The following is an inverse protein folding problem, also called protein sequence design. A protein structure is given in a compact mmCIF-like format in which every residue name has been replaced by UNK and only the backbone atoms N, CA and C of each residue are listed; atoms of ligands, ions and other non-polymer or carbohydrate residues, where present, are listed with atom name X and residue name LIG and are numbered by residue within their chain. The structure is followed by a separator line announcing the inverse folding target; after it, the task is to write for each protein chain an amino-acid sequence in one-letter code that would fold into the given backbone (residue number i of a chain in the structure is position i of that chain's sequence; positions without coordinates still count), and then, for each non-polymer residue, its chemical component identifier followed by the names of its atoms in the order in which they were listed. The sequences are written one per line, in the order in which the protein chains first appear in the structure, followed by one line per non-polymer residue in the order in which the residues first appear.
data_IF_083217026130
#
_entry.id   IF_083217026130
#
_cell.length_a   1.000
_cell.length_b   1.000
_cell.length_c   1.000
_cell.angle_alpha   90.00
_cell.angle_beta   90.00
_cell.angle_gamma   90.00
#
_symmetry.space_group_name_H-M   'P 1'
#
loop_
_entity.id
_entity.type
_entity.pdbx_description
1 polymer ?
#
# COMPACT_ATOMS: atom_id res chain seq x y z
N UNK A 1 -8.18 29.99 33.87
CA UNK A 1 -8.53 29.82 32.19
C UNK A 1 -7.61 28.23 32.14
N UNK A 2 -7.39 27.73 33.28
CA UNK A 2 -6.33 26.37 32.44
C UNK A 2 -7.20 25.19 32.92
N UNK A 3 -8.34 24.81 33.76
CA UNK A 3 -9.10 23.41 33.70
C UNK A 3 -9.48 23.03 32.33
N UNK A 4 -10.17 24.18 31.44
CA UNK A 4 -10.75 23.71 29.95
C UNK A 4 -9.73 23.55 29.08
N UNK A 5 -8.34 23.63 29.19
CA UNK A 5 -7.52 23.40 28.56
C UNK A 5 -6.59 22.50 28.86
N UNK A 6 -6.59 21.55 30.23
CA UNK A 6 -6.75 20.20 31.03
C UNK A 6 -7.75 18.96 30.51
N UNK A 7 -8.98 19.27 30.78
CA UNK A 7 -9.59 19.00 30.23
C UNK A 7 -10.10 18.13 28.39
N UNK A 8 -9.39 19.68 28.15
CA UNK A 8 -9.38 18.77 26.35
C UNK A 8 -8.04 18.40 25.42
N UNK A 9 -6.91 18.37 27.00
CA UNK A 9 -5.63 17.41 26.35
C UNK A 9 -5.83 15.94 26.56
N UNK A 10 -7.33 15.24 27.06
CA UNK A 10 -7.07 13.76 27.57
C UNK A 10 -8.24 13.35 26.77
N UNK A 11 -9.12 14.04 25.87
CA UNK A 11 -9.99 13.36 24.98
C UNK A 11 -9.33 13.06 23.78
N UNK A 12 -9.31 11.63 23.96
CA UNK A 12 -9.14 10.71 22.97
C UNK A 12 -9.54 10.94 21.60
N UNK A 13 -9.36 11.08 20.99
CA UNK A 13 -10.07 11.22 19.50
C UNK A 13 -11.07 9.79 18.82
N UNK A 14 -9.78 8.79 18.97
CA UNK A 14 -10.44 7.84 18.21
C UNK A 14 -11.47 7.18 19.32
N UNK A 15 -11.48 7.37 20.56
CA UNK A 15 -12.98 6.95 21.77
C UNK A 15 -14.24 8.00 21.74
N UNK A 16 -14.10 9.47 21.48
CA UNK A 16 -14.57 10.12 21.66
C UNK A 16 -15.61 11.33 20.70
N UNK A 17 -14.77 10.88 19.08
CA UNK A 17 -14.88 11.58 18.04
C UNK A 17 -16.05 10.58 17.23
N UNK A 18 -17.39 11.48 16.73
CA UNK A 18 -18.15 10.61 15.87
C UNK A 18 -17.57 9.86 14.85
N UNK A 19 -17.74 8.61 14.20
CA UNK A 19 -16.96 7.70 13.14
C UNK A 19 -17.00 8.30 12.76
N UNK A 20 -17.75 8.97 11.79
CA UNK A 20 -17.83 9.47 10.11
C UNK A 20 -17.12 10.87 10.33
N UNK A 21 -17.08 11.48 11.28
CA UNK A 21 -15.76 12.79 11.09
C UNK A 21 -14.67 12.52 11.43
N UNK A 22 -14.22 11.24 12.30
CA UNK A 22 -12.93 10.93 12.10
C UNK A 22 -12.51 9.84 10.95
N UNK A 23 -13.51 9.73 10.04
CA UNK A 23 -13.04 8.24 9.17
C UNK A 23 -11.94 9.66 8.30
N UNK A 24 -13.44 10.73 8.00
CA UNK A 24 -12.89 12.31 7.11
C UNK A 24 -11.33 12.30 7.65
N UNK A 25 -11.26 13.04 9.01
CA UNK A 25 -10.22 13.58 9.60
C UNK A 25 -8.41 12.54 9.11
N UNK A 26 -8.85 11.50 9.21
CA UNK A 26 -7.88 10.37 9.25
C UNK A 26 -7.90 10.27 7.66
N UNK A 27 -9.20 9.70 7.04
CA UNK A 27 -8.86 9.31 5.79
C UNK A 27 -8.37 10.73 4.60
N UNK A 28 -8.84 11.77 4.74
CA UNK A 28 -8.05 12.97 3.95
C UNK A 28 -6.75 12.36 4.00
N UNK A 29 -5.44 13.02 4.98
CA UNK A 29 -4.53 12.72 5.02
C UNK A 29 -3.92 11.57 4.33
N UNK A 30 -4.38 10.32 4.81
CA UNK A 30 -4.24 9.08 4.02
C UNK A 30 -4.44 9.09 2.80
N UNK A 31 -5.25 9.58 2.26
CA UNK A 31 -5.66 9.40 0.66
C UNK A 31 -4.40 10.98 -0.10
N UNK A 32 -4.34 11.88 0.69
CA UNK A 32 -3.07 12.84 0.24
C UNK A 32 -1.91 11.74 -0.30
N UNK A 33 -1.76 11.16 0.89
CA UNK A 33 -0.80 10.69 1.46
C UNK A 33 -0.58 9.37 0.30
N UNK A 34 -1.50 8.64 -0.05
CA UNK A 34 -1.23 7.41 -1.14
C UNK A 34 -1.26 8.40 -2.61
N UNK A 35 -1.96 9.43 -3.03
CA UNK A 35 -1.70 10.38 -4.17
C UNK A 35 -0.41 10.43 -4.25
N UNK A 36 0.17 11.56 -3.09
CA UNK A 36 1.40 11.40 -3.59
C UNK A 36 2.63 10.77 -3.58
N UNK A 37 2.53 9.32 -3.41
CA UNK A 37 3.34 8.64 -3.46
C UNK A 37 3.07 8.13 -5.21
N UNK A 38 2.16 8.29 -5.39
CA UNK A 38 2.17 7.96 -7.14
C UNK A 38 2.55 8.88 -8.12
N UNK A 39 2.58 9.92 -7.49
CA UNK A 39 3.14 11.24 -8.40
C UNK A 39 4.86 11.18 -7.88
N UNK A 40 5.27 10.49 -6.86
CA UNK A 40 6.28 10.55 -6.62
C UNK A 40 7.01 9.36 -7.22
N UNK A 41 6.73 8.37 -7.49
CA UNK A 41 7.31 7.46 -8.37
C UNK A 41 6.98 7.82 -9.39
N UNK A 42 5.71 8.33 -10.42
CA UNK A 42 5.89 8.70 -11.67
C UNK A 42 7.62 9.93 -11.91
N UNK A 43 7.52 10.68 -11.10
CA UNK A 43 8.77 11.82 -10.86
C UNK A 43 10.06 10.79 -11.00
N UNK A 44 10.34 9.95 -10.32
CA UNK A 44 11.67 9.39 -9.93
C UNK A 44 11.86 8.65 -11.31
N UNK A 45 11.00 7.73 -11.95
CA UNK A 45 10.81 7.08 -13.07
C UNK A 45 11.28 8.02 -14.48
N UNK A 46 10.82 9.49 -14.50
CA UNK A 46 10.86 10.93 -15.69
C UNK A 46 12.16 10.78 -14.99
N UNK A 47 12.25 10.93 -14.08
CA UNK A 47 14.04 11.21 -14.26
C UNK A 47 15.27 10.63 -14.61
N UNK A 48 15.67 9.15 -13.97
CA UNK A 48 16.15 8.22 -14.55
C UNK A 48 15.86 8.08 -15.66
N UNK A 49 14.46 8.21 -16.78
CA UNK A 49 13.90 7.50 -18.08
C UNK A 49 14.39 9.08 -19.41
N UNK A 50 15.42 10.12 -18.60
CA UNK A 50 15.86 10.99 -19.15
C UNK A 50 17.47 11.63 -19.02
N UNK A 51 18.01 10.76 -18.74
CA UNK A 51 19.65 10.50 -18.30
C UNK A 51 20.25 10.48 -19.94
N UNK A 52 20.96 11.74 -19.77
CA UNK A 52 21.65 11.70 -20.87
C UNK A 52 22.37 10.93 -21.82
N UNK A 53 22.67 9.84 -20.97
CA UNK A 53 23.89 8.63 -20.95
C UNK A 53 23.05 7.34 -20.51
N UNK A 54 22.76 6.64 -21.64
CA UNK A 54 22.66 5.19 -20.53
C UNK A 54 20.89 4.87 -19.87
N UNK A 55 19.83 5.46 -20.43
CA UNK A 55 18.99 6.08 -19.58
C UNK A 55 18.40 4.17 -20.30
N UNK A 56 18.15 3.87 -20.93
CA UNK A 56 17.92 2.98 -21.22
C UNK A 56 17.92 1.80 -20.36
N UNK A 57 19.48 1.26 -20.39
CA UNK A 57 20.16 0.48 -19.78
C UNK A 57 19.46 0.79 -17.96
N UNK A 58 19.51 2.06 -17.42
CA UNK A 58 19.11 2.71 -16.69
C UNK A 58 17.45 1.71 -16.10
N UNK A 59 16.67 2.17 -16.85
CA UNK A 59 15.50 1.76 -17.01
C UNK A 59 15.28 0.23 -16.77
N UNK A 60 15.94 -0.61 -17.94
CA UNK A 60 16.21 -1.79 -17.66
C UNK A 60 16.68 -2.26 -16.32
N UNK A 61 17.61 -1.65 -15.89
CA UNK A 61 18.08 -1.95 -14.20
C UNK A 61 17.08 -2.07 -13.14
N UNK A 62 16.47 -0.63 -13.20
CA UNK A 62 14.97 -0.65 -12.36
C UNK A 62 14.31 -1.53 -12.60
N UNK A 63 14.14 -1.93 -13.54
CA UNK A 63 12.93 -3.26 -13.97
C UNK A 63 13.45 -4.27 -13.34
N UNK A 64 14.85 -4.82 -12.76
CA UNK A 64 15.35 -5.94 -12.34
C UNK A 64 15.41 -5.95 -10.76
N UNK A 65 15.85 -4.88 -10.78
CA UNK A 65 15.64 -4.54 -9.08
C UNK A 65 14.12 -4.43 -8.67
N UNK A 66 13.38 -3.97 -8.92
CA UNK A 66 11.92 -3.93 -8.84
C UNK A 66 11.05 -4.64 -8.26
N UNK A 67 11.32 -6.14 -8.35
CA UNK A 67 10.42 -7.30 -7.64
C UNK A 67 11.38 -7.22 -6.04
N UNK A 68 12.49 -6.63 -5.99
CA UNK A 68 12.56 -7.01 -4.58
C UNK A 68 12.69 -5.91 -3.82
N UNK A 69 13.31 -4.58 -4.51
CA UNK A 69 12.58 -3.06 -3.60
C UNK A 69 10.98 -3.61 -3.13
N UNK A 70 9.85 -4.02 -4.30
CA UNK A 70 8.53 -4.29 -3.56
C UNK A 70 8.38 -5.53 -2.54
N UNK A 71 9.69 -6.57 -2.56
CA UNK A 71 9.39 -7.11 -1.19
C UNK A 71 9.61 -6.92 -0.04
N UNK A 72 10.92 -5.25 -0.24
CA UNK A 72 11.60 -4.51 1.22
C UNK A 72 9.81 -3.94 1.42
N UNK A 73 9.54 -3.15 0.50
CA UNK A 73 8.38 -2.61 0.56
C UNK A 73 6.81 -3.45 1.62
N UNK A 74 6.91 -4.40 0.68
CA UNK A 74 5.94 -5.69 1.22
C UNK A 74 6.03 -6.08 2.76
N UNK A 75 7.63 -6.15 3.28
CA UNK A 75 7.67 -6.65 4.29
C UNK A 75 7.39 -5.68 5.50
N UNK A 76 7.87 -4.81 5.24
CA UNK A 76 7.21 -3.56 5.95
C UNK A 76 6.17 -2.90 5.90
N UNK A 77 5.25 -2.61 4.52
CA UNK A 77 3.86 -2.25 4.95
C UNK A 77 3.24 -3.31 5.72
N UNK A 78 3.22 -4.68 5.50
CA UNK A 78 2.38 -5.77 5.97
C UNK A 78 2.51 -5.81 7.71
N UNK A 79 4.31 -5.92 8.20
CA UNK A 79 4.36 -5.81 9.52
C UNK A 79 3.37 -4.77 10.16
N UNK A 80 3.92 -3.39 8.97
CA UNK A 80 2.84 -2.11 9.70
C UNK A 80 1.81 -2.42 9.82
N UNK A 81 0.63 -3.08 9.17
CA UNK A 81 -0.50 -3.49 9.07
C UNK A 81 -0.87 -3.97 9.90
N UNK A 82 -0.42 -5.09 10.22
CA UNK A 82 -0.87 -6.07 11.48
C UNK A 82 -0.21 -5.47 12.68
N UNK A 83 0.34 -4.77 12.98
CA UNK A 83 0.81 -3.51 14.15
C UNK A 83 0.02 -2.72 14.47
N UNK A 84 -0.23 -2.13 13.20
CA UNK A 84 -1.46 -1.15 13.54
C UNK A 84 -3.19 -1.57 13.76
N UNK A 85 -3.18 -2.58 13.09
CA UNK A 85 -4.66 -3.30 14.02
C UNK A 85 -4.31 -3.55 15.43
N UNK A 86 -3.58 -4.43 15.48
CA UNK A 86 -3.33 -4.80 17.22
C UNK A 86 -3.16 -3.98 17.98
N UNK A 87 -2.19 -2.65 17.81
CA UNK A 87 -2.29 -1.63 18.57
C UNK A 87 -3.47 -1.05 18.90
N UNK A 88 -4.14 -0.51 17.90
CA UNK A 88 -5.21 0.37 18.07
C UNK A 88 -6.45 -0.70 18.30
N UNK A 89 -6.48 -2.31 18.63
CA UNK A 89 -7.48 -2.79 18.85
C UNK A 89 -6.84 -3.09 20.50
N UNK A 90 -5.86 -3.05 20.91
CA UNK A 90 -5.10 -3.26 22.41
C UNK A 90 -5.25 -1.79 22.97
N UNK A 91 -5.22 -0.76 22.22
CA UNK A 91 -6.01 0.51 23.02
C UNK A 91 -7.28 0.84 22.89
N UNK A 92 -7.66 -0.33 22.23
CA UNK A 92 -8.86 0.21 22.42
C UNK A 92 -9.72 -0.71 24.12
N UNK A 93 -9.21 -1.74 23.94
CA UNK A 93 -9.76 -2.60 25.34
C UNK A 93 -8.71 -1.73 26.59
N UNK A 94 -8.10 -0.55 26.41
CA UNK A 94 -7.50 0.13 27.38
C UNK A 94 -6.16 -0.27 28.36
N UNK A 95 -5.77 -1.66 26.89
CA UNK A 95 -4.17 -2.35 28.25
C UNK A 95 -3.24 -1.56 27.26
N UNK A 96 -2.88 -0.54 27.78
CA UNK A 96 -1.90 0.70 27.19
C UNK A 96 -0.38 -0.23 27.49
N UNK A 97 -0.35 -1.25 28.65
CA UNK A 97 1.02 -2.27 28.63
C UNK A 97 1.53 -2.89 27.42
N UNK A 98 0.09 -3.48 27.38
CA UNK A 98 0.31 -4.69 26.19
C UNK A 98 0.82 -3.60 24.43
N UNK A 99 0.03 -2.65 24.79
CA UNK A 99 -0.58 -1.82 23.20
C UNK A 99 1.77 -1.33 23.43
N UNK A 100 2.20 -0.82 24.45
CA UNK A 100 4.07 -0.69 24.30
C UNK A 100 4.91 -2.03 23.90
N UNK A 101 4.38 -2.88 24.52
CA UNK A 101 5.45 -4.02 23.70
C UNK A 101 4.90 -4.70 22.26
N UNK A 102 3.24 -4.24 21.96
CA UNK A 102 3.49 -4.64 20.58
C UNK A 102 4.24 -3.95 19.37
N UNK A 103 4.24 -2.55 19.87
CA UNK A 103 5.06 -1.37 19.48
C UNK A 103 6.52 -1.77 19.81
N UNK A 104 7.26 -2.22 20.92
CA UNK A 104 8.06 -1.98 20.42
C UNK A 104 8.63 -3.81 19.94
N UNK A 105 7.63 -4.97 19.93
CA UNK A 105 7.91 -6.16 19.13
C UNK A 105 8.08 -5.39 17.56
N UNK A 106 7.03 -4.70 17.24
CA UNK A 106 7.22 -4.25 15.83
C UNK A 106 8.53 -3.62 15.57
N UNK A 107 8.95 -2.67 16.20
CA UNK A 107 10.48 -2.13 15.84
C UNK A 107 11.51 -4.01 16.02
N UNK A 108 11.41 -3.93 16.92
CA UNK A 108 12.82 -5.34 17.04
C UNK A 108 12.34 -6.09 15.60
N UNK A 109 11.00 -6.85 15.03
CA UNK A 109 10.81 -7.18 13.95
C UNK A 109 11.35 -6.28 13.01
N UNK A 110 11.45 -5.19 12.56
CA UNK A 110 11.99 -4.47 11.69
C UNK A 110 13.21 -4.53 11.77
N UNK A 111 13.93 -4.63 12.84
CA UNK A 111 15.61 -4.50 12.88
C UNK A 111 15.86 -6.04 12.11
N UNK A 112 15.13 -6.84 12.86
CA UNK A 112 15.14 -8.20 12.34
C UNK A 112 15.46 -8.28 10.43
N UNK A 113 14.04 -7.69 9.96
CA UNK A 113 14.02 -7.48 8.88
C UNK A 113 15.10 -6.72 7.73
N UNK A 114 15.47 -5.66 8.08
CA UNK A 114 17.00 -4.61 8.20
C UNK A 114 17.82 -5.80 8.18
N UNK A 115 18.49 -6.45 9.11
CA UNK A 115 19.25 -7.17 9.34
C UNK A 115 19.33 -8.06 7.85
N UNK A 116 18.14 -8.95 7.37
CA UNK A 116 17.67 -10.14 6.11
C UNK A 116 18.02 -8.87 5.10
N UNK A 117 17.63 -8.10 4.99
CA UNK A 117 17.87 -7.12 3.81
C UNK A 117 19.37 -6.64 3.82
N UNK A 118 20.22 -6.13 4.87
CA UNK A 118 21.33 -6.09 4.91
C UNK A 118 22.54 -6.96 4.58
N UNK A 119 22.09 -8.13 4.71
CA UNK A 119 22.71 -9.54 4.58
C UNK A 119 22.77 -9.83 2.82
N UNK A 120 21.40 -9.67 2.32
CA UNK A 120 21.38 -9.53 0.88
C UNK A 120 21.88 -8.70 0.34
N UNK A 121 21.78 -7.44 1.08
CA UNK A 121 22.03 -6.19 0.01
C UNK A 121 23.90 -6.64 -0.40
N UNK A 122 24.73 -7.14 0.82
CA UNK A 122 26.13 -7.53 1.05
C UNK A 122 26.20 -8.68 -0.25
N UNK A 123 25.69 -9.91 -0.13
CA UNK A 123 26.08 -10.88 0.32
C UNK A 123 25.42 -11.68 -1.43
N UNK A 124 23.62 -11.07 -1.58
CA UNK A 124 23.49 -11.95 -2.34
C UNK A 124 22.83 -11.22 -3.96
N UNK A 125 22.60 -9.75 -3.51
CA UNK A 125 22.44 -8.73 -5.27
C UNK A 125 23.22 -8.65 -6.55
N UNK A 126 24.32 -9.38 -6.37
CA UNK A 126 25.24 -9.71 -7.38
C UNK A 126 24.62 -11.10 -8.47
N UNK A 127 24.85 -11.98 -7.24
CA UNK A 127 23.67 -13.04 -7.96
C UNK A 127 22.86 -13.07 -8.37
N UNK A 128 21.70 -12.29 -7.63
CA UNK A 128 20.73 -12.25 -8.06
C UNK A 128 20.36 -11.55 -9.35
N UNK A 129 21.15 -10.60 -9.84
CA UNK A 129 21.20 -9.66 -10.99
C UNK A 129 21.59 -10.43 -11.79
N UNK A 130 23.01 -10.81 -11.96
CA UNK A 130 23.53 -11.98 -13.14
C UNK A 130 22.51 -13.07 -13.49
N UNK A 131 21.80 -13.79 -12.62
CA UNK A 131 21.09 -14.38 -13.18
C UNK A 131 20.15 -13.69 -13.66
N UNK A 132 19.54 -12.90 -14.24
CA UNK A 132 18.06 -12.18 -15.32
C UNK A 132 19.22 -11.48 -15.75
N UNK A 133 19.86 -11.38 -16.11
CA UNK A 133 20.90 -10.96 -17.30
C UNK A 133 22.57 -10.58 -18.05
N UNK A 134 22.79 -10.92 -18.57
CA UNK A 134 24.28 -11.15 -18.70
C UNK A 134 24.74 -9.73 -19.65
N UNK A 135 23.47 -8.55 -19.80
CA UNK A 135 24.74 -6.82 -19.82
C UNK A 135 24.99 -6.76 -18.85
N UNK A 136 26.45 -6.46 -19.27
CA UNK A 136 27.20 -5.86 -18.12
C UNK A 136 27.05 -4.60 -17.76
N UNK A 137 26.38 -3.36 -18.21
CA UNK A 137 26.19 -1.96 -18.03
C UNK A 137 24.97 -2.45 -16.83
N UNK A 138 24.04 -3.28 -17.78
CA UNK A 138 22.85 -3.53 -16.85
C UNK A 138 23.09 -3.53 -15.63
N UNK A 139 23.65 -4.92 -15.38
CA UNK A 139 24.57 -5.77 -14.53
C UNK A 139 24.75 -4.93 -13.52
N UNK A 140 26.32 -3.92 -13.89
CA UNK A 140 26.60 -2.84 -12.99
C UNK A 140 25.49 -1.68 -12.30
N UNK A 141 24.98 -1.01 -12.85
CA UNK A 141 24.10 -0.31 -13.02
C UNK A 141 22.40 -0.95 -11.33
N UNK A 142 22.25 -2.27 -11.92
CA UNK A 142 21.07 -2.69 -10.96
C UNK A 142 21.94 -3.05 -9.74
N UNK A 143 23.25 -3.71 -10.13
CA UNK A 143 23.52 -4.31 -8.70
C UNK A 143 24.08 -2.53 -7.66
N UNK A 144 24.51 -2.02 -8.34
CA UNK A 144 24.43 -0.93 -7.30
C UNK A 144 23.67 -0.34 -6.72
N UNK A 145 22.38 0.16 -7.44
CA UNK A 145 20.88 0.67 -7.33
C UNK A 145 20.29 -0.24 -5.96
N UNK A 146 20.48 -1.85 -6.32
CA UNK A 146 19.60 -2.30 -5.63
C UNK A 146 20.94 -2.66 -4.11
N UNK A 147 21.98 -2.57 -4.09
CA UNK A 147 22.83 -2.62 -3.06
C UNK A 147 23.02 -1.62 -2.29
N UNK A 148 22.78 -0.26 -3.03
CA UNK A 148 22.29 0.93 -1.78
C UNK A 148 20.86 0.75 -1.36
N UNK A 149 19.75 0.56 -2.49
CA UNK A 149 18.41 0.06 -0.82
C UNK A 149 18.15 -0.65 -0.20
N UNK A 150 19.36 -2.33 -0.48
CA UNK A 150 18.97 -2.98 0.52
C UNK A 150 20.24 -2.81 2.03
N UNK A 151 21.30 -2.01 1.69
CA UNK A 151 22.17 -1.71 3.15
C UNK A 151 21.48 -0.58 3.70
N UNK A 152 20.57 0.19 3.07
CA UNK A 152 19.97 1.65 3.93
C UNK A 152 18.60 1.24 3.85
N UNK A 153 18.18 -0.19 3.56
CA UNK A 153 16.62 -0.49 4.03
C UNK A 153 15.80 -0.32 5.47
N UNK A 154 17.00 0.62 6.11
CA UNK A 154 16.43 0.28 7.28
C UNK A 154 15.18 1.28 7.31
N UNK A 155 15.63 2.49 6.71
CA UNK A 155 14.71 3.92 6.03
C UNK A 155 13.39 3.71 5.56
N UNK A 156 13.50 2.80 4.51
CA UNK A 156 11.99 2.36 4.33
C UNK A 156 11.19 1.68 5.78
N UNK A 157 11.87 0.81 6.14
CA UNK A 157 11.08 -0.31 6.92
C UNK A 157 11.07 0.22 8.49
N UNK A 158 11.65 1.29 9.06
CA UNK A 158 11.30 2.11 9.95
C UNK A 158 10.44 3.29 9.73
N UNK A 159 10.46 3.96 8.51
CA UNK A 159 9.21 4.98 7.81
C UNK A 159 7.83 4.09 7.98
N UNK A 160 8.19 2.82 7.48
CA UNK A 160 6.85 2.11 7.52
C UNK A 160 5.64 1.67 8.60
N UNK A 161 7.04 1.63 9.71
CA UNK A 161 6.27 0.98 10.93
C UNK A 161 6.22 2.58 11.75
N UNK A 162 7.02 3.78 11.72
CA UNK A 162 6.37 4.27 12.78
C UNK A 162 5.40 5.32 11.99
N UNK A 163 5.16 5.48 10.38
CA UNK A 163 3.94 5.48 9.40
C UNK A 163 2.46 4.99 10.44
N UNK A 164 2.37 3.55 10.47
CA UNK A 164 1.54 2.63 11.01
C UNK A 164 1.05 3.22 12.75
N UNK A 165 2.28 3.04 13.08
CA UNK A 165 1.98 3.25 14.90
C UNK A 165 1.68 4.57 14.84
N UNK A 166 1.92 5.62 13.99
CA UNK A 166 1.24 7.00 13.89
C UNK A 166 -0.16 6.99 13.75
N UNK A 167 -0.62 5.93 12.79
CA UNK A 167 -2.10 6.08 12.10
C UNK A 167 -2.87 5.09 13.70
N UNK A 168 -1.94 4.15 14.22
CA UNK A 168 -2.99 3.14 15.26
C UNK A 168 -3.51 4.62 16.36
N UNK A 169 -3.13 5.32 16.62
CA UNK A 169 -3.01 5.96 17.73
C UNK A 169 -4.53 7.88 17.04
N UNK A 170 -4.68 7.69 15.57
CA UNK A 170 -5.31 8.68 15.16
C UNK A 170 -4.37 9.65 14.92
N UNK A 171 -3.41 9.57 14.65
CA UNK A 171 -2.30 10.97 14.18
C UNK A 171 -1.73 10.63 12.74
N UNK A 172 -2.78 10.40 12.27
CA UNK A 172 -3.07 10.23 10.21
C UNK A 172 -2.00 11.13 9.73
N UNK A 173 -2.42 12.61 10.21
CA UNK A 173 -1.81 13.84 9.95
C UNK A 173 -0.29 13.77 10.01
N UNK A 174 0.13 13.45 10.96
CA UNK A 174 1.59 13.67 11.27
C UNK A 174 2.20 12.52 10.27
N UNK A 175 1.54 11.51 10.24
CA UNK A 175 2.29 10.01 8.97
C UNK A 175 2.27 10.29 8.04
N UNK A 176 1.24 11.60 7.29
CA UNK A 176 1.29 12.05 5.82
C UNK A 176 2.58 13.47 6.31
N UNK A 177 2.33 14.03 6.80
CA UNK A 177 3.39 15.58 7.13
C UNK A 177 4.95 14.48 6.67
N UNK A 178 5.47 13.40 7.54
CA UNK A 178 6.61 12.83 7.29
C UNK A 178 6.39 11.96 5.85
N UNK A 179 5.48 11.28 5.29
CA UNK A 179 5.82 10.86 3.85
C UNK A 179 5.41 12.15 2.81
N UNK A 180 5.09 13.11 2.83
CA UNK A 180 5.33 14.12 1.95
C UNK A 180 6.93 14.72 2.28
N UNK A 181 7.52 15.50 3.50
CA UNK A 181 8.42 15.57 3.86
C UNK A 181 9.64 14.54 2.95
N UNK A 182 9.35 13.25 3.01
CA UNK A 182 10.19 12.45 2.24
C UNK A 182 10.10 12.43 0.89
N UNK A 183 9.04 12.49 0.17
CA UNK A 183 8.46 12.86 -1.01
C UNK A 183 9.40 14.10 -1.74
N UNK A 184 9.31 14.94 -1.15
CA UNK A 184 9.61 16.20 -1.26
C UNK A 184 11.47 16.02 -1.43
N UNK A 185 12.01 15.81 -0.86
CA UNK A 185 13.57 15.29 -0.26
C UNK A 185 13.94 14.71 -1.41
N UNK A 186 13.34 13.76 -1.86
CA UNK A 186 13.17 12.88 -2.61
C UNK A 186 13.51 13.41 -4.19
N UNK A 187 12.63 14.56 -4.70
CA UNK A 187 12.20 14.88 -5.81
C UNK A 187 13.48 16.04 -6.30
N UNK A 188 13.76 16.89 -5.28
CA UNK A 188 14.69 17.72 -4.89
C UNK A 188 15.91 16.74 -5.06
N UNK A 189 16.36 16.52 -4.55
CA UNK A 189 17.64 15.66 -4.85
C UNK A 189 17.30 14.75 -6.25
N UNK A 190 16.88 13.96 -6.38
CA UNK A 190 17.08 13.41 -8.11
C UNK A 190 17.73 13.52 -8.99
N UNK A 191 17.45 15.36 -9.24
CA UNK A 191 17.60 16.03 -10.17
C UNK A 191 19.03 16.31 -9.74
N UNK A 192 19.65 16.70 -8.51
CA UNK A 192 21.43 17.21 -7.88
C UNK A 192 22.20 16.14 -8.14
N UNK A 193 21.62 14.62 -7.53
CA UNK A 193 22.08 13.61 -8.00
C UNK A 193 22.28 12.86 -8.98
N UNK A 194 21.28 12.99 -9.89
CA UNK A 194 21.03 11.83 -10.96
C UNK A 194 21.98 12.70 -12.03
N UNK A 195 21.87 14.10 -12.24
CA UNK A 195 22.37 14.87 -13.04
C UNK A 195 23.43 15.82 -12.81
N UNK A 196 24.01 15.70 -11.21
CA UNK A 196 25.34 16.91 -11.03
C UNK A 196 24.86 17.86 -11.24
N UNK A 197 24.09 18.31 -10.36
CA UNK A 197 23.72 20.11 -10.52
C UNK A 197 24.22 20.39 -9.38
N UNK A 198 25.22 21.48 -9.49
CA UNK A 198 26.12 22.76 -8.71
C UNK A 198 27.22 21.82 -8.17
N UNK A 199 27.20 21.61 -6.71
CA UNK A 199 28.02 20.86 -6.44
C UNK A 199 28.58 19.57 -5.98
N UNK A 200 27.06 18.88 -6.81
CA UNK A 200 27.03 17.42 -6.54
C UNK A 200 27.80 16.86 -7.60
N UNK A 201 28.28 15.70 -7.98
CA UNK A 201 28.84 14.92 -8.97
C UNK A 201 27.85 14.15 -9.62
N UNK A 202 27.57 13.64 -10.91
CA UNK A 202 26.79 13.30 -11.90
C UNK A 202 26.88 11.75 -10.96
N UNK A 203 25.32 10.93 -10.47
CA UNK A 203 25.82 10.04 -9.95
C UNK A 203 24.69 9.09 -10.91
N UNK A 204 24.26 9.33 -11.87
CA UNK A 204 23.10 8.78 -12.63
C UNK A 204 22.57 7.92 -11.92
N UNK A 205 22.33 6.48 -11.65
CA UNK A 205 21.49 5.43 -11.11
C UNK A 205 21.36 5.26 -9.76
N UNK A 206 22.69 5.49 -9.02
CA UNK A 206 23.38 5.70 -8.08
C UNK A 206 22.93 6.74 -7.61
N UNK A 207 22.70 8.12 -7.96
CA UNK A 207 22.16 9.10 -8.05
C UNK A 207 20.73 8.91 -7.43
N UNK A 208 19.83 8.31 -7.80
CA UNK A 208 18.56 7.76 -7.87
C UNK A 208 18.12 7.04 -6.38
N UNK A 209 19.05 6.04 -6.39
CA UNK A 209 19.24 5.21 -5.14
C UNK A 209 19.15 6.35 -3.99
N UNK A 210 20.42 6.84 -3.92
CA UNK A 210 20.71 7.79 -2.93
C UNK A 210 19.31 8.82 -2.30
N UNK A 211 18.86 9.21 -3.46
CA UNK A 211 17.82 10.48 -3.25
C UNK A 211 16.69 9.65 -2.67
N UNK A 212 16.52 8.30 -2.84
CA UNK A 212 15.46 8.01 -2.44
C UNK A 212 15.78 7.20 -0.88
N UNK A 213 17.08 7.02 -0.61
CA UNK A 213 17.46 6.72 0.90
C UNK A 213 17.20 7.43 1.76
N UNK A 214 17.99 8.88 1.40
CA UNK A 214 17.80 10.09 2.14
C UNK A 214 16.31 10.59 2.58
N UNK A 215 15.34 10.33 1.58
CA UNK A 215 13.90 10.82 1.51
C UNK A 215 13.71 10.14 2.98
N UNK A 216 13.74 8.46 2.59
CA UNK A 216 12.88 7.77 3.45
C UNK A 216 13.89 7.34 5.00
N UNK A 217 15.00 7.96 4.71
CA UNK A 217 15.69 7.99 6.38
C UNK A 217 15.39 9.61 6.87
N UNK A 218 14.68 10.48 6.37
CA UNK A 218 14.23 11.47 6.83
C UNK A 218 13.10 11.53 6.85
N UNK A 219 12.02 10.73 6.25
CA UNK A 219 10.88 10.47 6.64
C UNK A 219 10.88 9.57 8.29
N UNK A 220 11.45 8.68 8.02
CA UNK A 220 11.79 7.61 9.47
C UNK A 220 12.03 8.11 10.60
N UNK A 221 13.41 9.04 10.58
CA UNK A 221 13.81 10.17 11.86
C UNK A 221 12.41 10.86 12.24
N UNK A 222 11.50 12.08 11.25
CA UNK A 222 11.04 12.91 11.49
C UNK A 222 9.83 11.78 12.06
N UNK A 223 9.31 10.85 11.93
CA UNK A 223 7.87 9.95 12.24
C UNK A 223 8.35 9.08 13.26
N UNK A 224 9.35 9.03 14.10
CA UNK A 224 10.60 8.10 15.15
C UNK A 224 10.34 9.27 16.01
N UNK A 225 10.72 10.79 15.63
CA UNK A 225 10.63 12.20 16.53
C UNK A 225 8.88 12.27 16.93
N UNK A 226 8.52 12.11 15.90
CA UNK A 226 6.38 12.40 16.30
C UNK A 226 6.29 11.13 17.05
N UNK A 227 6.42 10.11 16.66
CA UNK A 227 5.90 8.86 18.16
C UNK A 227 6.55 9.06 18.96
N UNK A 228 7.63 9.48 19.09
CA UNK A 228 8.35 9.24 20.72
C UNK A 228 7.32 10.54 21.31
N UNK A 229 7.59 11.83 20.63
CA UNK A 229 6.96 13.09 21.57
C UNK A 229 5.36 13.15 21.75
N UNK A 230 4.62 12.34 20.25
CA UNK A 230 2.91 12.92 20.54
C UNK A 230 2.41 11.39 21.32
N UNK A 231 2.82 10.35 21.21
CA UNK A 231 2.03 8.78 21.06
C UNK A 231 2.25 8.48 23.06
N UNK A 232 1.72 9.25 23.16
CA UNK A 232 1.53 9.46 25.35
C UNK A 232 0.18 8.06 25.18
N UNK A 233 -0.26 7.33 24.39
CA UNK A 233 -1.50 6.52 24.88
C UNK A 233 -0.60 5.45 25.31
N UNK A 234 0.74 4.80 25.15
CA UNK A 234 1.53 3.56 25.76
C UNK A 234 2.88 4.15 26.21
N UNK A 235 3.88 3.30 26.90
CA UNK A 235 5.41 4.26 27.13
C UNK A 235 5.82 3.74 25.98
N UNK A 236 7.52 4.20 25.67
CA UNK A 236 8.46 3.67 25.19
C UNK A 236 9.34 3.40 25.80
N UNK A 237 10.39 2.50 25.22
CA UNK A 237 11.26 2.17 26.15
C UNK A 237 11.91 0.88 25.45
N UNK A 238 12.87 1.10 25.28
CA UNK A 238 14.00 -0.80 24.92
C UNK A 238 13.42 -2.08 25.60
N UNK A 239 12.64 -2.19 26.98
CA UNK A 239 12.49 -2.90 27.84
C UNK A 239 11.02 -3.71 27.01
N UNK A 240 9.81 -2.59 26.27
CA UNK A 240 9.25 -3.26 25.45
C UNK A 240 9.53 -3.52 24.25
N UNK A 241 10.91 -4.21 23.71
CA UNK A 241 11.37 -4.27 22.63
C UNK A 241 12.01 -5.90 22.50
N UNK A 242 11.81 -6.36 23.83
CA UNK A 242 11.92 -7.85 24.08
C UNK A 242 11.05 -9.12 23.28
N UNK A 243 11.45 -9.71 22.64
CA UNK A 243 10.51 -10.33 21.51
C UNK A 243 9.58 -11.52 22.36
N UNK A 244 8.10 -11.13 21.94
CA UNK A 244 7.28 -12.10 22.89
C UNK A 244 6.78 -12.80 21.76
N UNK A 245 6.58 -13.84 21.50
CA UNK A 245 6.24 -14.98 20.58
C UNK A 245 4.56 -14.54 20.41
N UNK A 246 3.92 -14.35 21.51
CA UNK A 246 2.78 -14.73 21.44
C UNK A 246 1.90 -13.10 20.38
N UNK A 247 2.66 -11.76 20.92
CA UNK A 247 2.77 -11.56 20.00
C UNK A 247 3.10 -10.51 18.71
N UNK A 248 4.29 -11.53 18.21
CA UNK A 248 5.10 -11.54 16.81
C UNK A 248 3.66 -12.14 16.12
N UNK A 249 3.50 -13.32 16.74
CA UNK A 249 2.67 -14.14 16.03
C UNK A 249 1.28 -13.52 15.76
N UNK A 250 0.52 -12.75 16.85
CA UNK A 250 -0.71 -12.10 16.53
C UNK A 250 -0.68 -10.58 15.73
N UNK A 251 1.15 -9.83 15.79
CA UNK A 251 1.05 -9.07 14.28
C UNK A 251 1.15 -9.83 13.17
N UNK A 252 1.83 -11.16 13.07
CA UNK A 252 1.55 -11.77 11.37
C UNK A 252 0.49 -12.57 11.21
N UNK A 253 -0.65 -12.85 11.81
CA UNK A 253 -1.71 -13.05 11.89
C UNK A 253 -2.44 -12.03 10.70
N UNK A 254 -2.25 -10.90 10.90
CA UNK A 254 -2.53 -9.95 9.86
C UNK A 254 -1.47 -9.52 9.30
N UNK A 255 -0.47 -9.21 9.27
CA UNK A 255 0.50 -8.90 8.54
C UNK A 255 0.99 -9.82 7.36
N UNK A 256 1.42 -11.26 7.58
CA UNK A 256 1.39 -12.12 6.84
C UNK A 256 0.91 -11.83 5.21
N UNK A 257 -0.83 -11.95 6.20
CA UNK A 257 -1.84 -12.32 4.51
C UNK A 257 -1.50 -11.01 4.29
N UNK A 258 -1.26 -9.51 4.36
CA UNK A 258 -1.03 -8.13 3.90
C UNK A 258 0.02 -8.35 2.98
N UNK A 259 1.37 -8.79 3.74
CA UNK A 259 2.56 -9.27 2.63
C UNK A 259 2.36 -10.19 1.51
N UNK A 260 1.36 -11.53 1.68
CA UNK A 260 1.04 -11.83 0.37
C UNK A 260 -0.05 -10.97 -0.64
N UNK A 261 -0.37 -10.17 0.05
CA UNK A 261 -1.73 -9.58 -0.91
C UNK A 261 -0.79 -8.59 -1.70
N UNK A 262 0.35 -7.99 -0.75
CA UNK A 262 1.14 -6.69 -1.91
C UNK A 262 1.81 -8.07 -3.01
N UNK A 263 2.37 -9.05 -3.26
CA UNK A 263 3.17 -9.95 -3.90
C UNK A 263 1.99 -9.74 -4.98
N UNK A 264 0.60 -10.35 -4.57
CA UNK A 264 0.15 -11.10 -5.32
C UNK A 264 -0.87 -10.28 -6.66
N UNK A 265 -0.52 -8.66 -6.43
CA UNK A 265 -0.40 -7.82 -7.04
C UNK A 265 0.24 -7.62 -8.29
N UNK A 266 2.02 -7.87 -8.10
CA UNK A 266 2.89 -7.67 -9.24
C UNK A 266 2.59 -9.18 -9.72
N UNK A 267 2.29 -10.07 -9.50
CA UNK A 267 2.13 -11.38 -9.77
C UNK A 267 1.02 -11.56 -10.89
N UNK A 268 -0.12 -10.62 -10.24
CA UNK A 268 -1.44 -10.53 -11.42
C UNK A 268 -1.58 -9.78 -12.60
N UNK A 269 -0.11 -8.42 -12.67
CA UNK A 269 0.23 -7.87 -13.56
C UNK A 269 1.05 -8.44 -14.69
N UNK A 270 2.17 -9.19 -14.23
CA UNK A 270 2.89 -9.85 -15.10
C UNK A 270 2.59 -11.44 -16.02
N UNK A 271 1.47 -11.75 -14.90
CA UNK A 271 0.24 -13.09 -15.50
C UNK A 271 -0.21 -12.30 -17.03
N UNK A 272 -1.17 -11.37 -16.50
CA UNK A 272 -1.74 -10.61 -17.74
C UNK A 272 -1.29 -9.84 -18.65
N UNK A 273 0.35 -9.40 -18.45
CA UNK A 273 0.99 -9.18 -19.98
C UNK A 273 1.61 -9.96 -20.52
N UNK A 274 1.74 -11.50 -19.84
CA UNK A 274 1.83 -12.70 -20.81
C UNK A 274 0.91 -13.10 -21.41
N UNK A 275 -0.76 -13.09 -20.49
CA UNK A 275 -1.93 -13.02 -21.77
C UNK A 275 -2.33 -12.65 -22.77
N UNK A 276 -1.44 -11.09 -22.91
CA UNK A 276 -1.76 -10.29 -23.57
C UNK A 276 -0.69 -10.28 -24.67
N UNK A 277 -0.07 -10.50 -24.82
CA UNK A 277 1.11 -10.91 -25.44
C UNK A 277 1.22 -10.99 -26.92
N UNK A 278 -0.05 -11.45 -27.56
CA UNK A 278 -0.36 -12.15 -28.77
C UNK A 278 -0.91 -10.64 -29.44
N UNK A 279 -1.10 -9.38 -28.54
CA UNK A 279 -1.24 -8.05 -28.82
C UNK A 279 -0.80 -6.86 -28.35
N UNK A 280 0.35 -6.59 -28.90
CA UNK A 280 1.43 -5.65 -28.47
C UNK A 280 0.37 -4.49 -27.94
N UNK A 281 -0.68 -3.82 -28.87
CA UNK A 281 -1.06 -2.71 -28.54
C UNK A 281 -2.28 -2.84 -27.32
N UNK A 282 -2.57 -4.42 -27.50
CA UNK A 282 -3.39 -3.99 -26.43
C UNK A 282 -2.60 -4.08 -24.82
N UNK A 283 -1.58 -4.96 -24.84
CA UNK A 283 -0.52 -5.21 -23.93
C UNK A 283 -0.13 -3.63 -23.30
N UNK A 284 0.65 -2.78 -24.43
CA UNK A 284 0.38 -1.41 -24.02
C UNK A 284 -0.45 -0.80 -23.25
N UNK A 285 -1.64 -0.43 -24.14
CA UNK A 285 -2.69 -0.32 -23.59
C UNK A 285 -2.92 -0.08 -22.04
N UNK A 286 -3.04 -1.68 -21.86
CA UNK A 286 -3.01 -2.50 -20.27
C UNK A 286 -1.85 -1.52 -19.54
N UNK A 287 -0.81 -1.48 -20.20
CA UNK A 287 0.51 -1.37 -19.23
C UNK A 287 0.10 0.78 -18.54
N UNK A 288 -0.68 1.25 -19.72
CA UNK A 288 -0.43 2.50 -19.75
C UNK A 288 -1.81 2.54 -18.78
N UNK A 289 -2.55 1.94 -18.93
CA UNK A 289 -4.52 2.02 -18.37
C UNK A 289 -3.88 1.65 -16.58
N UNK A 290 -3.28 0.79 -16.80
CA UNK A 290 -2.50 0.46 -15.04
C UNK A 290 -2.03 1.44 -14.22
N UNK A 291 -1.50 2.41 -14.81
CA UNK A 291 -1.48 3.69 -13.81
C UNK A 291 -1.88 4.16 -13.93
N UNK A 292 -3.08 4.65 -14.55
CA UNK A 292 -4.48 4.78 -14.40
C UNK A 292 -5.08 4.30 -13.01
N UNK A 293 -5.16 3.28 -13.28
CA UNK A 293 -6.07 2.53 -12.22
C UNK A 293 -5.46 2.60 -10.87
N UNK A 294 -4.02 2.48 -10.71
CA UNK A 294 -3.75 3.01 -9.83
C UNK A 294 -3.57 3.79 -8.79
N UNK A 295 -3.80 4.92 -9.80
CA UNK A 295 -3.79 6.32 -9.11
C UNK A 295 -5.29 6.11 -8.24
N UNK A 296 -6.25 5.79 -8.79
CA UNK A 296 -7.48 5.56 -8.20
C UNK A 296 -7.69 4.95 -7.63
N UNK A 297 -6.87 3.34 -7.53
CA UNK A 297 -6.87 3.02 -6.19
C UNK A 297 -6.27 2.86 -5.02
N UNK A 298 -5.06 4.13 -5.09
CA UNK A 298 -4.13 4.55 -4.10
C UNK A 298 -5.33 5.71 -3.45
N UNK A 299 -6.26 6.04 -3.88
CA UNK A 299 -7.69 7.11 -2.82
C UNK A 299 -8.57 5.78 -2.12
N UNK A 300 -8.53 4.34 -2.43
CA UNK A 300 -9.14 3.64 -1.69
C UNK A 300 -8.31 3.11 -0.83
N UNK A 301 -6.90 2.54 -1.45
CA UNK A 301 -6.26 2.27 -0.14
C UNK A 301 -5.65 3.16 1.03
N UNK A 302 -5.43 4.33 0.55
CA UNK A 302 -5.65 5.79 1.62
C UNK A 302 -6.67 5.88 2.76
N UNK A 303 -7.78 5.65 2.86
CA UNK A 303 -8.86 5.22 2.95
C UNK A 303 -9.17 3.86 3.97
N UNK A 304 -9.02 2.83 3.25
CA UNK A 304 -8.75 1.83 4.03
C UNK A 304 -7.61 1.99 5.25
N UNK A 305 -6.52 2.22 4.83
CA UNK A 305 -5.70 2.45 5.99
C UNK A 305 -6.20 3.48 7.29
N UNK A 306 -7.82 4.60 7.09
CA UNK A 306 -8.17 5.14 7.88
C UNK A 306 -9.09 3.70 8.42
N UNK A 307 -9.84 3.37 7.95
CA UNK A 307 -10.95 1.75 8.34
C UNK A 307 -10.19 1.18 9.22
N UNK A 308 -9.02 0.52 8.83
CA UNK A 308 -8.54 -0.36 9.36
C UNK A 308 -8.40 0.45 11.21
N UNK A 309 -7.58 1.00 12.20
CA UNK A 309 -7.60 1.50 13.31
C UNK A 309 -8.55 2.18 13.81
N UNK A 310 -9.61 2.61 12.78
CA UNK A 310 -10.49 2.98 13.61
C UNK A 310 -12.04 1.42 13.48
N UNK A 311 -12.04 0.88 13.02
CA UNK A 311 -12.46 -0.30 13.51
C UNK A 311 -12.08 -1.13 14.49
N UNK A 312 -10.70 -1.72 14.16
CA UNK A 312 -9.44 -2.29 15.02
C UNK A 312 -10.05 -1.75 16.49
N UNK A 313 -9.90 -0.44 16.84
CA UNK A 313 -10.04 0.56 17.99
C UNK A 313 -11.42 0.65 18.84
N UNK A 314 -12.71 0.58 17.90
CA UNK A 314 -14.24 0.31 18.41
C UNK A 314 -14.31 -1.58 18.46
N UNK A 315 -13.28 -2.15 17.64
CA UNK A 315 -13.80 -3.99 18.23
C UNK A 315 -12.98 -3.78 19.50
N UNK A 316 -11.64 -3.29 19.30
CA UNK A 316 -11.21 -3.74 20.80
C UNK A 316 -11.80 -3.05 22.37
N UNK A 317 -12.76 -1.81 21.63
CA UNK A 317 -13.61 -1.26 22.73
C UNK A 317 -15.19 -2.15 23.31
N UNK A 318 -15.21 -2.85 22.26
CA UNK A 318 -16.52 -3.80 22.30
C UNK A 318 -17.84 -3.25 21.53
N UNK A 319 -17.54 -2.11 21.68
CA UNK A 319 -18.80 -0.68 21.11
C UNK A 319 -19.44 -1.65 19.53
N UNK A 320 -20.43 -2.20 19.57
CA UNK A 320 -21.12 -2.90 18.27
C UNK A 320 -21.51 -1.22 17.72
N UNK A 321 -22.22 -0.25 17.62
CA UNK A 321 -22.49 0.80 17.39
C UNK A 321 -21.57 1.29 16.54
N UNK A 322 -20.52 1.50 17.54
CA UNK A 322 -18.86 2.35 17.01
C UNK A 322 -18.11 1.36 15.57
N UNK A 323 -18.48 -0.08 15.99
CA UNK A 323 -18.17 -1.24 14.59
C UNK A 323 -19.00 -1.01 13.35
N UNK A 324 -20.32 -0.84 13.72
CA UNK A 324 -21.24 -1.25 12.31
C UNK A 324 -21.04 0.34 11.91
N UNK A 325 -21.18 1.30 12.72
CA UNK A 325 -20.82 2.96 11.77
C UNK A 325 -19.17 3.15 11.37
N UNK A 326 -18.19 2.05 11.51
CA UNK A 326 -17.18 2.33 10.82
C UNK A 326 -17.65 1.55 9.75
N UNK A 327 -17.82 0.77 9.83
CA UNK A 327 -18.01 -0.24 8.58
C UNK A 327 -18.77 0.37 7.59
N UNK A 328 -20.11 1.02 8.22
CA UNK A 328 -20.82 1.88 7.20
C UNK A 328 -20.45 2.89 6.22
N UNK A 329 -19.72 3.79 7.48
CA UNK A 329 -19.18 4.95 7.03
C UNK A 329 -17.68 4.90 5.87
N UNK A 330 -17.17 3.87 6.32
CA UNK A 330 -15.76 3.45 5.69
C UNK A 330 -16.36 2.72 4.24
N UNK A 331 -17.39 1.78 4.07
CA UNK A 331 -17.83 1.62 2.46
C UNK A 331 -18.45 3.02 2.09
N UNK A 332 -19.56 3.46 2.62
CA UNK A 332 -20.05 4.75 1.50
C UNK A 332 -19.20 5.62 1.11
N UNK A 333 -18.15 5.96 2.04
CA UNK A 333 -16.98 7.20 1.63
C UNK A 333 -16.13 6.34 0.46
N UNK A 334 -15.82 4.83 0.62
CA UNK A 334 -14.60 4.54 -0.47
C UNK A 334 -16.03 4.24 -1.56
N UNK A 335 -17.33 4.27 -1.60
CA UNK A 335 -18.06 4.47 -2.76
C UNK A 335 -18.19 5.28 -3.43
N UNK A 336 -18.01 6.61 -2.84
CA UNK A 336 -18.14 8.09 -3.26
C UNK A 336 -16.79 8.32 -3.53
N UNK A 337 -15.87 7.79 -3.30
CA UNK A 337 -14.45 7.98 -3.95
C UNK A 337 -14.26 7.66 -4.86
N UNK A 338 -14.68 6.32 -5.19
CA UNK A 338 -14.22 5.03 -5.89
C UNK A 338 -15.58 5.52 -7.54
N UNK A 339 -16.70 6.52 -6.97
CA UNK A 339 -17.73 7.04 -8.09
C UNK A 339 -17.00 8.09 -8.77
N UNK A 340 -16.04 8.62 -7.62
CA UNK A 340 -15.30 10.61 -8.67
C UNK A 340 -14.49 9.50 -9.00
N UNK A 341 -13.94 8.56 -8.79
CA UNK A 341 -12.70 7.96 -9.64
C UNK A 341 -13.30 7.63 -10.86
N UNK A 342 -14.22 6.94 -10.86
CA UNK A 342 -14.75 6.54 -12.47
C UNK A 342 -15.89 7.35 -12.85
N UNK A 343 -16.01 8.30 -12.93
CA UNK A 343 -16.55 9.50 -13.67
C UNK A 343 -15.10 10.23 -14.02
N UNK A 344 -14.53 10.35 -13.65
CA UNK A 344 -13.27 10.90 -14.28
C UNK A 344 -12.63 9.80 -15.21
N UNK A 345 -12.49 9.01 -15.29
CA UNK A 345 -11.73 8.24 -15.69
C UNK A 345 -12.82 7.89 -17.02
N UNK A 346 -14.36 8.15 -17.19
CA UNK A 346 -15.40 8.08 -18.18
C UNK A 346 -15.64 8.95 -18.63
N UNK A 347 -15.06 10.47 -18.17
CA UNK A 347 -15.61 11.48 -18.83
C UNK A 347 -14.65 12.04 -19.73
N UNK A 348 -12.96 11.93 -19.15
CA UNK A 348 -12.23 12.21 -19.98
C UNK A 348 -11.47 11.14 -20.24
N UNK A 349 -11.33 9.85 -21.22
CA UNK A 349 -10.48 9.17 -21.43
C UNK A 349 -9.84 9.14 -22.91
N UNK A 350 -10.25 10.32 -23.59
CA UNK A 350 -9.41 10.88 -25.06
C UNK A 350 -8.39 11.56 -24.10
N UNK A 351 -8.35 12.39 -23.14
CA UNK A 351 -7.92 13.63 -22.69
C UNK A 351 -6.35 12.21 -22.00
N UNK A 352 -6.56 11.40 -21.46
CA UNK A 352 -5.82 10.68 -20.65
C UNK A 352 -5.21 9.86 -21.58
N UNK A 353 -5.66 9.71 -23.21
CA UNK A 353 -5.07 9.19 -24.33
C UNK A 353 -3.70 10.11 -25.01
N UNK A 354 -4.57 11.22 -25.10
CA UNK A 354 -3.37 12.32 -25.62
C UNK A 354 -2.13 11.97 -24.29
N UNK A 355 -2.54 12.84 -23.13
CA UNK A 355 -1.64 12.75 -22.34
C UNK A 355 -0.15 11.77 -22.31
N UNK A 356 -0.94 10.30 -22.65
CA UNK A 356 0.37 8.88 -22.72
C UNK A 356 0.48 8.42 -23.85
N UNK A 357 0.42 9.65 -24.80
CA UNK A 357 0.76 9.42 -26.24
C UNK A 357 0.77 7.95 -26.81
N UNK A 358 -0.82 7.87 -26.70
CA UNK A 358 -1.28 6.35 -26.66
C UNK A 358 -1.01 5.44 -28.07
N UNK A 359 -0.85 7.04 -28.97
CA UNK A 359 -0.71 5.98 -30.28
C UNK A 359 -1.45 5.15 -31.31
N UNK A 360 -0.94 3.80 -31.62
CA UNK A 360 -1.50 2.93 -31.79
C UNK A 360 -2.44 2.04 -31.03
N UNK A 361 -2.31 2.62 -30.14
CA UNK A 361 -2.29 1.56 -28.78
C UNK A 361 -4.10 2.52 -28.14
N UNK A 362 -4.73 3.58 -28.91
CA UNK A 362 -5.23 4.45 -28.46
C UNK A 362 -6.68 3.67 -28.04
N UNK A 363 -7.27 3.27 -29.33
CA UNK A 363 -8.37 2.58 -29.37
C UNK A 363 -8.56 1.53 -28.01
N UNK A 364 -7.71 0.62 -27.86
CA UNK A 364 -7.44 -0.04 -27.13
C UNK A 364 -7.92 0.18 -25.64
N UNK A 365 -6.82 1.52 -25.20
CA UNK A 365 -7.13 2.18 -24.65
C UNK A 365 -8.37 2.77 -23.97
N UNK A 366 -8.49 3.56 -24.77
CA UNK A 366 -10.41 4.37 -24.29
C UNK A 366 -11.06 3.00 -23.81
N UNK A 367 -10.95 1.79 -24.93
CA UNK A 367 -11.70 0.86 -24.56
C UNK A 367 -11.93 0.24 -22.88
N UNK A 368 -10.46 -0.37 -22.45
CA UNK A 368 -10.09 -0.54 -21.35
C UNK A 368 -10.59 0.62 -20.37
N UNK A 369 -10.32 1.69 -20.42
CA UNK A 369 -10.75 2.86 -19.88
C UNK A 369 -11.77 2.67 -19.43
N UNK A 370 -13.28 2.97 -20.27
CA UNK A 370 -14.17 2.37 -20.20
C UNK A 370 -15.14 1.37 -19.70
N UNK A 371 -14.40 -0.02 -20.28
CA UNK A 371 -15.09 -0.78 -19.56
C UNK A 371 -14.41 -1.71 -17.74
N UNK A 372 -12.96 -1.22 -17.79
CA UNK A 372 -12.60 -1.24 -16.55
C UNK A 372 -12.88 -0.86 -15.30
N UNK A 373 -12.81 0.53 -15.84
CA UNK A 373 -13.25 1.71 -14.97
C UNK A 373 -15.15 1.30 -13.88
N UNK A 374 -15.48 0.37 -14.75
CA UNK A 374 -17.17 -0.04 -14.00
C UNK A 374 -16.82 -0.85 -12.90
N UNK A 375 -15.74 -1.34 -13.01
CA UNK A 375 -15.58 -1.95 -11.59
C UNK A 375 -14.62 -1.12 -10.85
N UNK A 376 -14.42 0.02 -10.57
CA UNK A 376 -13.70 0.82 -9.42
C UNK A 376 -14.35 0.68 -8.19
N UNK A 377 -16.16 0.74 -8.15
CA UNK A 377 -16.73 0.79 -7.29
C UNK A 377 -16.41 -0.50 -6.46
N UNK A 378 -16.59 -1.51 -7.17
CA UNK A 378 -16.47 -2.80 -6.76
C UNK A 378 -14.89 -3.13 -5.97
N UNK A 379 -14.03 -2.77 -6.71
CA UNK A 379 -12.64 -2.89 -6.25
C UNK A 379 -12.38 -2.17 -4.70
N UNK A 380 -12.66 -0.98 -5.06
CA UNK A 380 -13.01 0.03 -3.94
C UNK A 380 -13.53 -0.55 -2.64
N UNK A 381 -14.44 -1.22 -2.89
CA UNK A 381 -15.41 -1.84 -1.65
C UNK A 381 -14.72 -3.00 -1.46
N UNK A 382 -13.83 -4.01 -2.24
CA UNK A 382 -12.81 -5.19 -1.93
C UNK A 382 -12.17 -4.65 -0.75
N UNK A 383 -11.59 -3.41 -1.30
CA UNK A 383 -10.22 -2.57 -0.54
C UNK A 383 -10.62 -2.76 0.54
N UNK A 384 -11.98 -1.87 1.04
CA UNK A 384 -12.59 -1.57 2.41
C UNK A 384 -12.96 -2.84 2.70
N UNK A 385 -13.30 -3.69 2.33
CA UNK A 385 -13.18 -5.14 3.08
C UNK A 385 -11.80 -5.61 3.59
N UNK A 386 -10.65 -5.61 2.90
CA UNK A 386 -9.72 -5.77 3.15
C UNK A 386 -9.24 -5.23 4.71
N UNK A 387 -9.14 -4.32 5.25
CA UNK A 387 -8.97 -3.35 6.07
C UNK A 387 -9.86 -3.45 7.09
N UNK A 388 -11.41 -3.74 6.85
CA UNK A 388 -12.22 -4.25 7.62
C UNK A 388 -11.69 -5.68 8.34
N UNK A 389 -11.64 -6.53 7.33
CA UNK A 389 -11.54 -7.76 7.40
C UNK A 389 -9.43 -7.60 8.81
N UNK A 390 -8.78 -6.52 8.36
CA UNK A 390 -7.60 -6.80 8.97
C UNK A 390 -7.47 -6.43 10.48
N UNK A 391 -9.13 -5.12 10.52
CA UNK A 391 -9.20 -4.70 11.84
C UNK A 391 -10.38 -5.55 12.90
N UNK A 392 -10.64 -6.44 12.50
CA UNK A 392 -11.65 -7.44 13.20
C UNK A 392 -10.70 -9.01 13.17
N UNK A 393 -9.32 -8.98 12.89
CA UNK A 393 -8.65 -10.08 12.72
C UNK A 393 -8.89 -11.43 12.07
N UNK A 394 -9.32 -10.69 10.53
CA UNK A 394 -9.30 -12.09 9.47
C UNK A 394 -8.38 -11.63 8.52
N UNK A 395 -7.42 -11.66 8.73
CA UNK A 395 -6.11 -11.80 7.98
C UNK A 395 -6.85 -12.42 7.07
N UNK A 396 -6.61 -14.19 7.45
CA UNK A 396 -7.72 -15.25 6.13
C UNK A 396 -8.65 -14.43 5.15
N UNK A 397 -9.64 -14.01 5.70
CA UNK A 397 -10.86 -13.47 4.67
C UNK A 397 -9.86 -12.27 3.92
N UNK A 398 -8.80 -11.78 4.24
CA UNK A 398 -8.68 -10.16 3.87
C UNK A 398 -7.68 -11.43 2.45
N UNK A 399 -6.91 -12.10 2.72
CA UNK A 399 -6.32 -13.00 1.98
C UNK A 399 -7.12 -13.73 0.64
N UNK A 400 -8.17 -14.17 1.29
CA UNK A 400 -9.03 -14.54 0.04
C UNK A 400 -9.85 -13.86 -0.69
N UNK A 401 -10.26 -12.86 -0.48
CA UNK A 401 -10.56 -11.56 -1.35
C UNK A 401 -9.86 -11.16 -2.33
N UNK A 402 -8.14 -11.04 -2.20
CA UNK A 402 -7.19 -10.80 -2.76
C UNK A 402 -6.94 -11.80 -3.46
N UNK A 403 -7.02 -13.32 -3.32
CA UNK A 403 -6.68 -14.59 -4.36
C UNK A 403 -7.70 -14.37 -5.38
N UNK A 404 -8.65 -14.21 -4.79
CA UNK A 404 -9.74 -13.95 -5.99
C UNK A 404 -10.15 -13.49 -6.84
N UNK A 405 -9.36 -11.99 -6.65
CA UNK A 405 -9.14 -10.62 -7.29
C UNK A 405 -8.11 -10.70 -7.77
N UNK A 406 -7.07 -11.71 -7.91
CA UNK A 406 -6.09 -11.04 -8.23
C UNK A 406 -5.34 -12.41 -8.80
N UNK A 407 -5.53 -13.50 -8.59
CA UNK A 407 -5.27 -15.02 -9.28
C UNK A 407 -6.42 -15.90 -9.55
N UNK A 408 -7.50 -16.19 -8.82
CA UNK A 408 -8.15 -17.54 -9.17
C UNK A 408 -9.53 -16.95 -9.76
N UNK A 409 -10.05 -15.61 -10.25
CA UNK A 409 -10.90 -15.28 -10.89
C UNK A 409 -10.03 -14.38 -12.38
N UNK A 410 -9.65 -13.64 -12.25
CA UNK A 410 -9.59 -12.86 -12.68
C UNK A 410 -8.08 -13.57 -13.90
N UNK A 411 -7.53 -14.47 -13.70
CA UNK A 411 -6.29 -15.02 -14.79
C UNK A 411 -6.95 -15.99 -15.28
N UNK A 412 -8.07 -16.86 -15.39
CA UNK A 412 -8.83 -18.21 -16.04
C UNK A 412 -9.78 -17.21 -16.54
N UNK A 413 -10.27 -15.88 -16.18
CA UNK A 413 -11.44 -15.30 -16.90
C UNK A 413 -10.63 -14.76 -17.82
N UNK A 414 -9.64 -13.79 -18.27
CA UNK A 414 -8.77 -13.24 -18.67
C UNK A 414 -8.21 -14.02 -19.93
N UNK A 415 -7.84 -15.47 -19.33
CA UNK A 415 -7.05 -16.24 -19.91
C UNK A 415 -8.44 -17.17 -21.25
N UNK A 416 -8.97 -17.22 -20.77
CA UNK A 416 -10.59 -17.82 -21.54
C UNK A 416 -10.89 -17.02 -23.09
N UNK A 417 -10.91 -15.20 -22.13
CA UNK A 417 -11.64 -14.60 -23.26
C UNK A 417 -10.08 -13.97 -24.34
N UNK A 418 -8.81 -14.34 -24.00
CA UNK A 418 -8.01 -14.10 -25.06
C UNK A 418 -7.84 -14.98 -25.80
N UNK A 419 -8.36 -16.29 -25.35
CA UNK A 419 -8.77 -17.98 -26.49
C UNK A 419 -9.47 -18.05 -26.95
N UNK A 420 -10.23 -17.10 -26.70
CA UNK A 420 -11.93 -16.62 -27.51
C UNK A 420 -11.29 -15.43 -29.10
N UNK A 421 -10.25 -14.81 -27.93
CA UNK A 421 -10.11 -13.25 -29.18
C UNK A 421 -8.80 -13.49 -30.08
N UNK A 422 -8.44 -14.75 -29.78
CA UNK A 422 -7.05 -15.21 -30.60
C UNK A 422 -8.16 -16.44 -31.62
N UNK A 423 -9.08 -17.15 -31.52
CA UNK A 423 -9.72 -17.88 -31.90
C UNK A 423 -10.88 -16.79 -33.16
N UNK A 424 -10.69 -15.73 -33.04
CA UNK A 424 -11.33 -14.62 -34.14
C UNK A 424 -13.02 -14.71 -33.33
N UNK A 425 -13.23 -15.24 -32.34
CA UNK A 425 -14.58 -15.09 -32.10
C UNK A 425 -14.96 -13.98 -31.09
N UNK A 426 -13.82 -12.80 -31.01
CA UNK A 426 -14.60 -11.86 -30.37
C UNK A 426 -13.24 -10.88 -30.55
N UNK A 427 -13.61 -9.75 -30.49
CA UNK A 427 -12.85 -8.32 -30.10
C UNK A 427 -12.32 -8.18 -28.99
N UNK A 428 -11.15 -7.66 -29.14
CA UNK A 428 -9.98 -7.72 -27.43
C UNK A 428 -10.66 -6.89 -26.66
N UNK A 429 -11.37 -6.05 -26.69
CA UNK A 429 -12.57 -5.42 -25.51
C UNK A 429 -13.33 -6.54 -24.90
N UNK A 430 -13.35 -7.44 -25.09
CA UNK A 430 -13.72 -9.03 -24.22
C UNK A 430 -13.08 -9.17 -23.06
N UNK A 431 -11.66 -9.21 -23.65
CA UNK A 431 -11.25 -9.38 -22.13
C UNK A 431 -10.75 -7.91 -20.76
N UNK A 432 -10.91 -7.28 -20.96
CA UNK A 432 -11.30 -6.40 -20.31
C UNK A 432 -12.73 -6.37 -19.39
N UNK A 433 -13.73 -7.13 -19.82
CA UNK A 433 -14.67 -7.44 -19.00
C UNK A 433 -14.14 -8.54 -17.87
N UNK A 434 -13.19 -9.32 -18.22
CA UNK A 434 -12.97 -10.00 -16.87
C UNK A 434 -12.42 -8.93 -15.74
N UNK A 435 -12.10 -7.68 -15.29
CA UNK A 435 -12.19 -7.44 -14.54
C UNK A 435 -13.41 -6.62 -13.96
N UNK A 436 -14.73 -5.77 -14.47
CA UNK A 436 -15.50 -6.17 -13.72
C UNK A 436 -16.36 -6.99 -13.23
N UNK A 437 -15.69 -8.25 -13.89
CA UNK A 437 -17.11 -9.83 -13.25
C UNK A 437 -15.93 -9.98 -12.40
N UNK A 438 -14.83 -10.38 -12.31
CA UNK A 438 -13.90 -10.53 -11.11
C UNK A 438 -14.06 -9.97 -9.66
N UNK A 439 -14.63 -8.27 -10.18
CA UNK A 439 -14.41 -7.51 -9.33
C UNK A 439 -16.22 -7.78 -8.05
N UNK A 440 -17.18 -7.74 -9.32
CA UNK A 440 -18.23 -8.09 -8.71
C UNK A 440 -18.35 -9.50 -8.14
N UNK A 441 -17.55 -10.36 -8.30
CA UNK A 441 -17.73 -11.79 -7.91
C UNK A 441 -17.26 -11.86 -6.39
N UNK A 442 -16.05 -10.75 -6.78
CA UNK A 442 -15.37 -10.97 -4.98
C UNK A 442 -15.51 -9.76 -4.14
N UNK A 443 -16.36 -8.63 -4.50
CA UNK A 443 -17.38 -7.90 -3.81
C UNK A 443 -18.78 -8.93 -3.00
N UNK A 444 -19.28 -9.69 -3.70
CA UNK A 444 -20.10 -10.63 -3.34
C UNK A 444 -19.85 -11.68 -2.14
N UNK A 445 -18.34 -12.22 -2.54
CA UNK A 445 -18.11 -13.51 -1.40
C UNK A 445 -17.44 -12.44 0.05
N UNK A 446 -16.93 -11.20 -0.49
CA UNK A 446 -16.66 -10.27 0.32
C UNK A 446 -17.66 -9.50 1.44
N UNK A 447 -19.04 -9.78 0.99
CA UNK A 447 -20.11 -9.34 1.70
C UNK A 447 -20.74 -10.75 2.57
N UNK A 448 -20.24 -11.72 1.69
CA UNK A 448 -21.02 -13.23 2.51
C UNK A 448 -20.37 -13.41 3.76
N UNK A 449 -18.74 -13.26 3.46
CA UNK A 449 -18.27 -13.62 4.41
C UNK A 449 -17.96 -12.21 5.70
N UNK A 450 -18.11 -10.94 5.52
CA UNK A 450 -18.31 -9.97 6.36
C UNK A 450 -19.65 -9.93 7.13
N UNK A 451 -20.79 -10.74 6.40
CA UNK A 451 -21.52 -11.08 7.23
C UNK A 451 -21.55 -12.02 8.25
N UNK A 452 -20.81 -13.64 8.21
CA UNK A 452 -20.62 -14.50 8.88
C UNK A 452 -19.88 -13.90 9.90
N UNK A 453 -18.31 -13.07 9.51
CA UNK A 453 -17.37 -12.60 10.22
C UNK A 453 -18.56 -11.51 11.78
N UNK A 454 -19.28 -10.97 11.20
CA UNK A 454 -20.04 -9.67 12.12
C UNK A 454 -20.96 -10.68 13.14
N UNK A 455 -21.62 -11.55 12.36
CA UNK A 455 -22.32 -12.25 13.57
C UNK A 455 -21.53 -13.37 14.58
N UNK A 456 -20.05 -13.45 14.48
CA UNK A 456 -19.20 -13.98 15.30
C UNK A 456 -18.53 -13.11 16.34
N UNK A 457 -18.40 -11.60 15.62
CA UNK A 457 -18.30 -10.62 16.81
C UNK A 457 -19.21 -10.54 17.54
N UNK A 458 -20.37 -10.35 16.87
CA UNK A 458 -21.49 -10.21 18.11
C UNK A 458 -21.92 -10.93 18.83
N UNK A 459 -21.33 -12.02 18.79
CA UNK A 459 -21.66 -13.35 19.78
C UNK A 459 -20.65 -13.20 20.99
N UNK A 460 -19.77 -13.05 19.97
CA UNK A 460 -18.43 -12.96 21.22
C UNK A 460 -18.80 -11.62 22.24
N UNK A 461 -18.80 -10.58 21.78
CA UNK A 461 -19.20 -9.54 22.46
C UNK A 461 -20.64 -9.99 23.65
N UNK A 462 -21.22 -10.31 22.91
CA UNK A 462 -22.94 -10.82 23.98
C UNK A 462 -22.46 -11.42 25.19
N UNK A 463 -21.47 -12.51 24.78
CA UNK A 463 -20.68 -13.46 26.21
C UNK A 463 -19.52 -12.32 26.61
N UNK A 464 -19.32 -11.70 26.51
CA UNK A 464 -18.22 -10.38 27.20
C UNK A 464 -19.01 -9.77 28.29
N UNK A 465 -19.70 -9.40 28.04
CA UNK A 465 -21.00 -8.52 28.50
C UNK A 465 -21.60 -9.26 29.55
N UNK A 466 -21.51 -10.86 29.53
CA UNK A 466 -22.44 -11.48 30.96
C UNK A 466 -21.88 -12.03 31.62
N UNK A 467 -20.36 -11.89 31.57
CA UNK A 467 -18.90 -12.33 32.42
C UNK A 467 -18.12 -11.09 33.26
#
# INVERSE_FOLDING_TARGET
MDKNKEENRERNKMKDMPVGKLMIQMGIPMILSMALQAVYNIVDSAFVGNMKVGSEAALNALTLVFPVQMLMVALGIGTGVGTNAFIARTLGQGDKERAAKVAGNSLFLGAVIYVVCLLFGILGVRTYIVSQTMDTQVTEMAVDYLRICCVYSFGIIFFSLFEKLLQATGRSMYSTIGQVMGAVINIILDPLLIYGVGPFPEMGVRGAAYATIIGQIASAVLLCVFHLRLNKEFEHGCAYMKPDWRIIRGIYAIGLPAIIVQALMSIMVYALNLILKFNQSAQTAYGLFYKVQQFVLFLAFGLRDAITPITAYSYGMGDRKRINDAIKYGIIYTIVLMVFGMAVTELFPAAFAGLFNAGQSRVYFIDAMRIISLSFVFAGVNVAFQGIYQALEGGVESLVISLLRQLIIILPLAGAFAALVRGGQADVSLIWWAFPITEIVSCVVGMVLLRRKMRRVTSSLHLSSLT
#
